data_IF_199573645838
#
_entry.id   IF_199573645838
#
_cell.length_a   1.000
_cell.length_b   1.000
_cell.length_c   1.000
_cell.angle_alpha   90.00
_cell.angle_beta   90.00
_cell.angle_gamma   90.00
#
_symmetry.space_group_name_H-M   'P 1'
#
loop_
_entity.id
_entity.type
_entity.pdbx_description
1 polymer ?
#
# COMPACT_ATOMS: atom_id res chain seq x y z
N UNK A 1 7.10 -3.16 4.96
CA UNK A 1 5.85 -3.35 4.93
C UNK A 1 4.88 -1.94 4.38
N UNK A 2 5.54 -1.03 4.56
CA UNK A 2 4.20 0.24 4.64
C UNK A 2 5.09 0.35 2.76
N UNK A 3 6.12 0.73 2.57
CA UNK A 3 6.46 1.32 1.33
C UNK A 3 5.71 0.40 0.15
N UNK A 4 6.14 -1.43 0.56
CA UNK A 4 6.47 -2.07 -0.44
C UNK A 4 5.27 -2.43 -1.33
N UNK A 5 4.41 -2.53 -0.18
CA UNK A 5 2.66 -3.50 -0.03
C UNK A 5 1.76 -2.23 0.43
N UNK A 6 1.70 -1.42 1.58
CA UNK A 6 0.29 -0.51 1.82
C UNK A 6 0.84 1.20 0.97
N UNK A 7 1.78 1.41 0.71
CA UNK A 7 1.94 2.59 -0.18
C UNK A 7 1.86 1.70 -1.61
N UNK A 8 2.28 0.87 -2.30
CA UNK A 8 2.29 0.14 -3.45
C UNK A 8 0.51 0.17 -3.94
N UNK A 9 -0.14 -0.43 -2.84
CA UNK A 9 -1.52 -0.59 -3.02
C UNK A 9 -2.13 0.59 -2.98
N UNK A 10 -2.06 1.64 -2.12
CA UNK A 10 -2.34 2.52 -2.02
C UNK A 10 -2.06 3.79 -3.30
N UNK A 11 -0.76 3.75 -3.70
CA UNK A 11 -0.61 4.29 -5.19
C UNK A 11 -1.65 3.98 -6.39
N UNK A 12 -1.45 2.34 -6.04
CA UNK A 12 -2.48 1.73 -7.39
C UNK A 12 -3.48 1.84 -7.44
N UNK A 13 -3.88 3.03 -6.47
CA UNK A 13 -5.43 2.81 -6.20
C UNK A 13 -5.75 4.72 -6.76
N UNK A 14 -4.86 5.09 -6.65
CA UNK A 14 -4.90 7.02 -5.92
C UNK A 14 -4.17 7.34 -7.02
N UNK A 15 -3.20 6.67 -8.01
CA UNK A 15 -2.75 7.52 -8.87
C UNK A 15 -3.61 6.37 -10.51
N UNK A 16 -4.61 5.42 -10.17
CA UNK A 16 -5.58 5.11 -11.23
C UNK A 16 -5.72 5.56 -12.29
N UNK A 17 -6.29 7.13 -12.14
CA UNK A 17 -6.45 8.41 -13.24
C UNK A 17 -5.76 9.54 -13.27
N UNK A 18 -5.22 10.08 -13.38
CA UNK A 18 -4.55 11.76 -13.64
C UNK A 18 -5.20 12.98 -12.19
N UNK A 19 -4.69 13.20 -12.09
CA UNK A 19 -5.34 14.41 -10.71
C UNK A 19 -5.04 15.56 -11.51
N UNK A 20 -6.18 16.87 -11.62
CA UNK A 20 -5.99 18.05 -11.55
C UNK A 20 -4.68 18.62 -11.06
N UNK A 21 -4.05 18.19 -10.07
CA UNK A 21 -3.20 18.85 -9.18
C UNK A 21 -3.42 18.28 -7.79
N UNK A 22 -2.32 18.53 -6.78
CA UNK A 22 -1.76 18.48 -5.69
C UNK A 22 -2.44 18.21 -5.14
N UNK A 23 -3.66 19.08 -4.49
CA UNK A 23 -5.20 19.54 -3.55
C UNK A 23 -6.13 17.70 -4.30
N UNK A 24 -6.29 17.63 -5.63
CA UNK A 24 -7.09 16.60 -5.73
C UNK A 24 -6.29 15.00 -5.53
N UNK A 25 -5.23 15.17 -5.76
CA UNK A 25 -3.93 13.69 -5.24
C UNK A 25 -4.31 13.50 -3.90
N UNK A 26 -4.04 14.34 -3.02
CA UNK A 26 -3.87 14.39 -1.36
C UNK A 26 -5.80 14.00 -0.99
N UNK A 27 -6.66 14.76 -1.93
CA UNK A 27 -8.06 13.67 -1.20
C UNK A 27 -7.97 12.34 -2.21
N UNK A 28 -7.63 12.08 -2.85
CA UNK A 28 -7.29 10.79 -3.45
C UNK A 28 -7.10 9.56 -2.84
N UNK A 29 -5.27 10.24 -1.82
CA UNK A 29 -4.68 9.15 -1.65
C UNK A 29 -5.27 9.18 -0.22
N UNK A 30 -5.69 10.38 0.47
CA UNK A 30 -7.12 10.18 1.80
C UNK A 30 -8.50 9.27 1.69
N UNK A 31 -8.23 9.16 0.75
CA UNK A 31 -10.23 8.28 0.42
C UNK A 31 -9.67 6.91 0.24
N UNK A 32 -8.73 7.06 -0.45
CA UNK A 32 -8.03 5.18 -0.50
C UNK A 32 -7.59 4.69 0.65
N UNK A 33 -7.02 5.43 1.88
CA UNK A 33 -6.54 4.96 2.96
C UNK A 33 -7.63 4.67 3.90
N UNK A 34 -8.17 5.45 3.79
CA UNK A 34 -9.93 5.62 4.49
C UNK A 34 -10.38 4.24 4.31
N UNK A 35 -10.48 4.09 2.93
CA UNK A 35 -10.81 2.80 2.53
C UNK A 35 -10.34 1.30 2.58
N UNK A 36 -9.30 1.48 2.90
CA UNK A 36 -8.00 0.30 3.08
C UNK A 36 -8.74 -0.59 4.17
N UNK A 37 -9.00 -1.53 4.50
CA UNK A 37 -9.51 -2.66 5.39
C UNK A 37 -8.34 -2.63 6.18
N UNK A 38 -8.65 -3.00 7.74
CA UNK A 38 -7.98 -3.17 8.66
C UNK A 38 -7.61 -4.76 8.50
N UNK A 39 -7.96 -5.49 8.19
CA UNK A 39 -7.48 -6.77 7.89
C UNK A 39 -6.61 -7.24 6.50
N UNK A 40 -6.47 -6.07 5.26
CA UNK A 40 -5.32 -5.79 4.48
C UNK A 40 -4.22 -5.08 5.29
N UNK A 41 -4.30 -4.62 6.13
CA UNK A 41 -3.00 -3.87 7.09
C UNK A 41 -2.55 -5.90 8.04
N UNK A 42 -3.15 -6.22 8.80
CA UNK A 42 -3.06 -7.22 9.15
C UNK A 42 -2.57 -8.20 8.41
N UNK A 43 -2.99 -8.74 7.01
CA UNK A 43 -2.67 -9.68 6.00
C UNK A 43 -1.57 -9.21 5.50
N UNK A 44 -1.00 -8.03 5.30
CA UNK A 44 0.24 -7.90 4.98
C UNK A 44 1.55 -7.45 6.51
N UNK A 45 1.16 -7.00 7.50
CA UNK A 45 2.15 -7.22 8.58
C UNK A 45 2.56 -8.86 8.52
N UNK A 46 1.37 -9.48 8.63
CA UNK A 46 1.30 -11.18 8.81
C UNK A 46 2.79 -11.65 7.72
N UNK A 47 2.51 -11.32 6.56
CA UNK A 47 3.30 -11.67 5.40
C UNK A 47 4.97 -10.95 5.18
N UNK A 48 4.99 -9.88 5.99
CA UNK A 48 6.14 -9.39 6.30
C UNK A 48 7.50 -10.73 6.65
N UNK A 49 7.18 -11.24 7.85
CA UNK A 49 8.11 -12.33 7.90
C UNK A 49 8.48 -13.14 7.28
N UNK A 50 7.25 -14.16 6.64
CA UNK A 50 7.40 -14.95 5.26
C UNK A 50 8.56 -14.68 4.43
N UNK A 51 8.18 -13.45 4.13
CA UNK A 51 8.77 -12.57 2.77
C UNK A 51 10.94 -12.72 3.17
N UNK A 52 10.55 -11.80 4.63
CA UNK A 52 12.15 -11.79 4.95
C UNK A 52 12.93 -12.89 5.38
N UNK A 53 12.12 -13.82 5.28
CA UNK A 53 12.83 -15.99 5.44
C UNK A 53 12.84 -16.17 4.35
N UNK A 54 11.84 -15.91 3.13
CA UNK A 54 12.23 -16.27 1.96
C UNK A 54 13.53 -15.49 1.32
N UNK A 55 13.36 -14.40 1.37
CA UNK A 55 14.56 -13.63 0.94
C UNK A 55 16.09 -13.52 1.21
N UNK A 56 16.21 -14.49 2.76
CA UNK A 56 17.29 -14.95 3.41
C UNK A 56 17.57 -16.54 2.82
N UNK A 57 16.48 -17.38 2.60
CA UNK A 57 16.73 -18.51 1.76
C UNK A 57 16.74 -18.32 0.53
N UNK A 58 17.55 -17.24 -0.22
CA UNK A 58 17.57 -17.52 -1.43
C UNK A 58 19.03 -17.08 -1.98
N UNK A 59 19.70 -16.46 -0.83
CA UNK A 59 21.36 -15.59 -0.64
C UNK A 59 21.65 -17.39 -0.54
#
# INVERSE_FOLDING_TARGET
>A
PLDYEIWGFGESKSCAIPHPGVYALKASVKKEWAAMSEEHFRKVCRAFRPRLEAMVATN
#
